data_IF_404965430628
#
_entry.id   IF_404965430628
#
_cell.length_a   1.000
_cell.length_b   1.000
_cell.length_c   1.000
_cell.angle_alpha   90.00
_cell.angle_beta   90.00
_cell.angle_gamma   90.00
#
_symmetry.space_group_name_H-M   'P 1'
#
loop_
_entity.id
_entity.type
_entity.pdbx_description
1 polymer ?
#
# COMPACT_ATOMS: atom_id res chain seq x y z
N UNK A 1 0.56 -25.41 -1.84
CA UNK A 1 0.51 -26.78 -1.08
C UNK A 1 -0.02 -27.44 -0.34
N UNK A 2 -0.99 -28.03 -0.33
CA UNK A 2 -2.19 -28.18 0.57
C UNK A 2 -1.81 -28.95 2.04
N UNK A 3 -2.21 -28.13 2.50
CA UNK A 3 -2.21 -28.56 4.17
C UNK A 3 -3.29 -29.57 4.55
N UNK A 4 -3.28 -31.52 4.48
CA UNK A 4 -4.02 -31.90 4.80
C UNK A 4 -4.40 -32.09 6.22
N UNK A 5 -5.51 -31.78 6.94
CA UNK A 5 -5.55 -32.32 8.39
C UNK A 5 -5.89 -33.15 8.31
N UNK A 6 -5.11 -34.25 8.56
CA UNK A 6 -5.46 -35.20 8.88
C UNK A 6 -5.82 -35.78 10.33
N UNK A 7 -7.46 -35.17 10.48
CA UNK A 7 -7.91 -35.56 11.44
C UNK A 7 -8.53 -37.03 11.42
N UNK A 8 -7.66 -37.88 12.24
CA UNK A 8 -7.89 -39.51 12.57
C UNK A 8 -9.02 -39.55 13.39
N UNK A 9 -9.87 -39.77 13.55
CA UNK A 9 -10.82 -39.93 14.18
C UNK A 9 -10.84 -41.35 14.42
N UNK A 10 -9.77 -41.95 15.40
CA UNK A 10 -10.66 -43.46 15.60
C UNK A 10 -11.32 -43.47 16.44
N UNK A 11 -12.55 -43.66 15.69
CA UNK A 11 -13.80 -44.71 16.63
C UNK A 11 -13.00 -45.79 16.70
N UNK A 12 -12.88 -46.48 17.80
CA UNK A 12 -13.19 -47.31 18.71
C UNK A 12 -14.39 -48.18 19.22
N UNK A 13 -14.81 -48.78 18.50
CA UNK A 13 -16.05 -49.46 19.05
C UNK A 13 -15.58 -50.62 20.89
N UNK A 14 -16.43 -50.10 21.18
CA UNK A 14 -16.35 -50.37 22.82
C UNK A 14 -17.45 -51.21 22.89
N UNK A 15 -16.74 -52.52 23.57
CA UNK A 15 -17.27 -53.81 23.27
C UNK A 15 -16.44 -54.21 24.96
N UNK A 16 -16.64 -54.09 26.66
CA UNK A 16 -16.86 -54.47 27.70
C UNK A 16 -14.94 -55.67 28.02
N UNK A 17 -14.50 -55.17 28.80
CA UNK A 17 -13.93 -55.10 29.92
C UNK A 17 -12.30 -54.66 29.72
N UNK A 18 -12.51 -53.99 30.73
CA UNK A 18 -11.30 -53.38 31.25
C UNK A 18 -11.29 -51.45 30.64
N UNK A 19 -12.00 -51.23 31.97
CA UNK A 19 -12.27 -49.67 31.25
C UNK A 19 -11.36 -48.64 31.67
N UNK A 20 -10.68 -48.70 32.63
CA UNK A 20 -9.96 -47.46 33.12
C UNK A 20 -8.13 -48.12 32.45
N UNK A 21 -7.97 -48.87 31.87
CA UNK A 21 -6.38 -49.03 31.26
C UNK A 21 -6.69 -48.17 29.61
N UNK A 22 -7.89 -48.48 29.26
CA UNK A 22 -8.05 -47.80 27.91
C UNK A 22 -8.36 -46.34 27.74
N UNK A 23 -8.94 -46.07 29.08
CA UNK A 23 -8.97 -44.15 29.29
C UNK A 23 -7.54 -43.79 29.73
N UNK A 24 -7.11 -43.92 30.49
CA UNK A 24 -5.61 -44.10 30.65
C UNK A 24 -4.38 -43.72 29.81
N UNK A 25 -5.01 -44.54 28.88
CA UNK A 25 -3.81 -45.16 27.00
C UNK A 25 -4.41 -43.64 26.49
N UNK A 26 -5.95 -43.32 26.44
CA UNK A 26 -6.54 -42.36 25.47
C UNK A 26 -6.08 -40.95 25.98
N UNK A 27 -6.13 -40.53 27.37
CA UNK A 27 -5.87 -39.67 27.96
C UNK A 27 -4.23 -39.58 27.87
N UNK A 28 -3.15 -40.12 27.80
CA UNK A 28 -1.93 -40.25 27.57
C UNK A 28 -1.85 -39.70 26.06
N UNK A 29 -2.49 -40.45 25.70
CA UNK A 29 -1.96 -40.26 23.71
C UNK A 29 -2.92 -39.05 23.19
N UNK A 30 -4.03 -38.13 24.12
CA UNK A 30 -4.16 -37.10 23.94
C UNK A 30 -3.10 -36.17 24.57
N UNK A 31 -2.56 -36.14 25.98
CA UNK A 31 -1.41 -35.37 25.69
C UNK A 31 -0.49 -35.49 25.48
N UNK A 32 -0.34 -36.33 24.61
CA UNK A 32 0.67 -36.62 23.49
C UNK A 32 0.93 -35.84 22.32
N UNK A 33 -0.46 -35.54 22.10
CA UNK A 33 -0.95 -34.94 20.87
C UNK A 33 -0.73 -33.46 20.97
N UNK A 34 -1.46 -33.40 22.08
CA UNK A 34 -1.44 -31.83 22.58
C UNK A 34 -0.18 -31.18 22.93
N UNK A 35 1.26 -31.67 23.56
CA UNK A 35 1.89 -31.10 23.46
C UNK A 35 2.93 -31.46 22.12
N UNK A 36 2.37 -31.97 21.28
CA UNK A 36 3.03 -32.27 19.86
C UNK A 36 2.28 -31.18 19.00
N UNK A 37 1.16 -30.50 18.86
CA UNK A 37 0.41 -29.47 18.26
C UNK A 37 1.33 -28.47 19.06
N UNK A 38 1.56 -28.02 20.45
CA UNK A 38 2.10 -27.15 21.00
C UNK A 38 3.65 -26.81 20.55
N UNK A 39 4.38 -27.97 20.25
CA UNK A 39 5.63 -27.57 19.64
C UNK A 39 5.90 -27.20 18.43
N UNK A 40 4.63 -28.09 17.69
CA UNK A 40 4.71 -27.34 16.53
C UNK A 40 4.13 -26.17 16.39
N UNK A 41 2.98 -25.21 16.92
CA UNK A 41 2.72 -24.10 16.80
C UNK A 41 3.85 -22.64 16.95
N UNK A 42 4.58 -23.18 18.46
CA UNK A 42 5.80 -22.66 18.87
C UNK A 42 6.83 -22.87 17.80
N UNK A 43 7.19 -23.75 17.10
CA UNK A 43 8.03 -23.40 15.60
C UNK A 43 7.88 -23.14 15.00
N UNK A 44 6.49 -23.18 14.03
CA UNK A 44 5.77 -22.41 13.24
C UNK A 44 5.89 -20.91 13.81
N UNK A 45 5.64 -20.48 14.69
CA UNK A 45 5.66 -18.96 15.22
C UNK A 45 7.36 -18.37 15.11
N UNK A 46 8.63 -19.12 15.65
CA UNK A 46 9.77 -18.66 15.30
C UNK A 46 10.11 -19.02 14.04
N UNK A 47 9.66 -19.52 13.32
CA UNK A 47 9.95 -19.29 11.83
C UNK A 47 9.54 -18.45 11.22
N UNK A 48 8.56 -18.30 11.16
CA UNK A 48 6.86 -16.87 11.50
C UNK A 48 8.21 -15.42 11.24
N UNK A 49 8.70 -15.56 13.03
CA UNK A 49 9.28 -14.40 13.38
C UNK A 49 10.58 -14.04 12.82
N UNK A 50 11.53 -15.19 12.49
CA UNK A 50 12.67 -14.64 11.85
C UNK A 50 12.76 -14.87 10.02
N UNK A 51 11.50 -14.85 9.78
CA UNK A 51 10.70 -14.80 8.09
C UNK A 51 10.71 -13.25 8.39
N UNK A 52 10.20 -12.53 9.33
CA UNK A 52 9.35 -11.53 9.54
C UNK A 52 10.95 -10.44 9.91
N UNK A 53 11.75 -11.06 10.20
CA UNK A 53 13.16 -10.30 10.83
C UNK A 53 13.83 -10.27 9.73
N UNK A 54 14.01 -10.99 9.07
CA UNK A 54 14.80 -11.39 7.33
C UNK A 54 14.22 -10.55 6.33
N UNK A 55 12.58 -10.36 5.95
CA UNK A 55 12.01 -9.48 4.92
C UNK A 55 12.36 -8.11 5.96
N UNK A 56 12.23 -8.09 7.17
CA UNK A 56 12.24 -6.32 7.40
C UNK A 56 13.87 -5.54 6.94
N UNK A 57 14.95 -6.74 7.19
CA UNK A 57 16.16 -6.32 7.02
C UNK A 57 16.40 -6.07 5.67
N UNK A 58 15.80 -6.94 4.42
CA UNK A 58 15.77 -6.76 3.30
C UNK A 58 15.87 -5.52 2.93
N UNK A 59 14.31 -5.43 3.43
CA UNK A 59 13.35 -4.30 2.40
C UNK A 59 14.35 -2.62 3.33
N UNK A 60 14.84 -2.52 4.77
CA UNK A 60 15.56 -1.78 5.12
C UNK A 60 16.81 -1.27 4.32
N UNK A 61 17.54 -2.42 3.66
CA UNK A 61 18.52 -2.75 2.99
C UNK A 61 18.24 -1.65 1.65
N UNK A 62 17.37 -2.47 0.95
CA UNK A 62 16.65 -1.90 -0.68
C UNK A 62 16.04 -0.15 -0.49
N UNK A 63 15.68 -0.22 0.88
CA UNK A 63 15.43 1.26 0.76
C UNK A 63 15.88 2.36 1.08
N UNK A 64 17.34 1.95 2.01
CA UNK A 64 18.39 2.57 2.62
C UNK A 64 19.46 2.71 1.09
N UNK A 65 19.03 2.02 -0.04
CA UNK A 65 19.99 1.73 -1.55
C UNK A 65 19.29 3.17 -2.15
N UNK A 66 17.51 2.96 -2.13
CA UNK A 66 16.97 4.06 -2.86
C UNK A 66 17.38 5.13 -2.23
N UNK A 67 17.49 5.87 -0.90
CA UNK A 67 17.98 7.39 -0.68
C UNK A 67 18.82 7.38 -0.64
N UNK A 68 19.74 6.38 -1.02
CA UNK A 68 21.13 7.14 -1.38
C UNK A 68 21.34 6.85 -3.31
N UNK A 69 20.08 7.17 -3.35
CA UNK A 69 20.03 7.29 -5.50
C UNK A 69 19.22 8.66 -5.69
N UNK A 70 18.74 9.05 -4.41
CA UNK A 70 17.71 9.88 -4.33
C UNK A 70 18.91 11.18 -4.76
N UNK A 71 17.98 11.96 -6.51
CA UNK A 71 19.49 12.77 -6.76
C UNK A 71 18.95 14.42 -5.57
N UNK A 72 20.15 14.63 -4.42
CA UNK A 72 19.69 15.85 -3.89
C UNK A 72 19.65 16.77 -5.01
N UNK A 73 18.32 18.12 -5.04
CA UNK A 73 18.63 18.97 -5.80
C UNK A 73 19.05 19.62 -5.18
N UNK A 74 19.87 20.24 -6.29
CA UNK A 74 21.15 21.80 -6.22
C UNK A 74 19.89 22.55 -6.11
N UNK A 75 19.92 23.20 -4.27
CA UNK A 75 19.50 24.42 -4.40
C UNK A 75 19.78 25.63 -5.04
N UNK A 76 19.32 25.55 -6.70
CA UNK A 76 19.15 26.77 -7.38
C UNK A 76 18.49 27.55 -7.12
N UNK A 77 18.69 28.63 -6.37
CA UNK A 77 17.91 30.03 -6.36
C UNK A 77 16.13 29.90 -6.92
N UNK A 78 15.60 29.72 -6.51
CA UNK A 78 13.80 30.07 -7.11
C UNK A 78 13.80 31.18 -7.51
N UNK A 79 14.37 31.09 -8.83
CA UNK A 79 13.59 32.02 -9.77
C UNK A 79 12.28 31.16 -10.40
N UNK A 80 11.47 31.71 -9.20
CA UNK A 80 9.62 30.79 -9.40
C UNK A 80 9.53 31.67 -10.78
N UNK A 81 9.47 31.23 -11.52
CA UNK A 81 8.58 31.62 -12.86
C UNK A 81 7.11 30.04 -12.80
N UNK A 82 6.41 29.85 -12.17
CA UNK A 82 4.94 29.20 -11.86
C UNK A 82 4.81 29.25 -13.68
N UNK A 83 4.97 28.27 -14.22
CA UNK A 83 4.57 28.00 -15.15
C UNK A 83 3.01 27.28 -14.80
N UNK A 84 2.27 28.66 -15.37
CA UNK A 84 0.91 28.80 -14.69
C UNK A 84 0.08 27.47 -15.59
N UNK A 85 0.01 26.22 -14.88
CA UNK A 85 -1.13 25.27 -15.07
C UNK A 85 -2.41 25.72 -15.49
N UNK A 86 -2.69 27.08 -15.69
CA UNK A 86 -3.58 27.68 -16.32
C UNK A 86 -4.19 27.14 -17.37
N UNK A 87 -3.44 26.81 -18.24
CA UNK A 87 -3.95 26.29 -19.53
C UNK A 87 -5.36 25.42 -19.15
N UNK A 88 -6.56 25.43 -20.20
CA UNK A 88 -7.59 24.19 -19.59
C UNK A 88 -7.32 23.44 -20.41
N UNK A 89 -6.59 21.72 -19.68
CA UNK A 89 -6.29 20.31 -20.19
C UNK A 89 -7.31 19.59 -19.25
N UNK A 90 -7.59 18.60 -20.83
CA UNK A 90 -8.30 17.94 -20.30
C UNK A 90 -7.76 17.12 -19.01
N UNK A 91 -8.83 16.09 -18.45
CA UNK A 91 -8.56 15.47 -17.27
C UNK A 91 -7.69 14.28 -17.47
N UNK A 92 -7.82 13.23 -18.71
CA UNK A 92 -6.82 12.40 -19.04
C UNK A 92 -5.79 13.33 -19.06
N UNK A 93 -5.40 13.93 -20.06
CA UNK A 93 -3.75 14.87 -20.33
C UNK A 93 -3.35 15.43 -18.67
N UNK A 94 -4.23 15.68 -18.10
CA UNK A 94 -3.83 16.05 -16.69
C UNK A 94 -3.22 14.90 -15.73
N UNK A 95 -3.98 13.55 -15.86
CA UNK A 95 -3.74 12.50 -15.35
C UNK A 95 -2.28 12.09 -15.81
N UNK A 96 -2.19 12.04 -17.32
CA UNK A 96 -1.39 11.89 -17.76
C UNK A 96 0.17 12.31 -17.82
N UNK A 97 0.29 13.53 -17.38
CA UNK A 97 1.36 14.94 -16.89
C UNK A 97 1.45 14.12 -15.93
N UNK A 98 0.94 14.64 -14.47
CA UNK A 98 1.39 13.17 -13.29
C UNK A 98 1.96 12.47 -13.14
N UNK A 99 0.72 11.53 -13.92
CA UNK A 99 1.71 10.12 -13.83
C UNK A 99 3.43 9.88 -14.64
N UNK A 100 3.61 10.51 -15.62
CA UNK A 100 4.67 10.49 -16.00
C UNK A 100 5.89 11.07 -15.14
N UNK A 101 5.19 12.36 -14.46
CA UNK A 101 6.29 13.09 -13.29
C UNK A 101 6.45 12.03 -12.41
N UNK A 102 5.59 11.23 -12.10
CA UNK A 102 5.66 10.30 -10.78
C UNK A 102 6.79 8.97 -11.29
N UNK A 103 6.43 8.54 -12.72
CA UNK A 103 7.08 7.50 -12.99
C UNK A 103 8.72 8.32 -13.38
N UNK A 104 8.92 9.58 -13.73
CA UNK A 104 10.07 9.81 -14.04
C UNK A 104 11.21 9.82 -13.38
N UNK A 105 10.21 10.33 -11.73
CA UNK A 105 10.75 10.28 -10.36
C UNK A 105 11.34 8.91 -9.96
N UNK A 106 10.82 8.12 -9.87
CA UNK A 106 10.55 6.50 -9.31
C UNK A 106 11.95 5.93 -10.33
N UNK A 107 11.50 6.34 -11.47
CA UNK A 107 12.69 5.24 -12.78
C UNK A 107 14.25 5.99 -12.68
N UNK A 108 14.20 7.22 -12.22
CA UNK A 108 15.98 7.55 -11.95
C UNK A 108 16.15 7.41 -10.54
N UNK A 109 15.08 7.01 -9.80
CA UNK A 109 15.76 6.30 -8.32
C UNK A 109 16.07 5.05 -8.48
N UNK A 110 15.38 4.17 -8.78
CA UNK A 110 15.24 2.94 -9.37
C UNK A 110 16.61 3.12 -9.90
N UNK A 111 17.20 3.64 -10.96
CA UNK A 111 18.26 3.11 -12.07
C UNK A 111 19.37 3.72 -10.89
N UNK A 112 19.23 4.79 -9.96
CA UNK A 112 20.55 4.71 -9.17
C UNK A 112 20.77 3.95 -8.42
N UNK A 113 20.03 3.17 -7.89
CA UNK A 113 20.46 2.72 -6.79
C UNK A 113 20.43 0.69 -7.42
N UNK A 114 20.63 0.90 -8.82
CA UNK A 114 20.86 -0.41 -9.81
C UNK A 114 19.78 -0.92 -9.32
N UNK A 115 18.64 -0.41 -9.52
CA UNK A 115 17.40 -1.47 -9.80
C UNK A 115 16.70 -1.24 -11.33
N UNK A 116 16.20 -2.19 -12.00
CA UNK A 116 15.69 -2.25 -13.26
C UNK A 116 14.66 -0.92 -13.04
N UNK A 117 14.18 -0.69 -14.07
CA UNK A 117 13.18 0.65 -14.11
C UNK A 117 11.69 0.16 -14.00
N UNK A 118 11.16 0.80 -12.77
CA UNK A 118 9.63 -0.07 -12.78
C UNK A 118 8.88 0.09 -13.82
N UNK A 119 7.92 -0.43 -14.39
CA UNK A 119 6.81 -0.40 -15.18
C UNK A 119 5.63 -0.65 -14.53
N UNK A 120 5.03 -0.05 -15.11
CA UNK A 120 3.03 0.20 -15.24
C UNK A 120 2.17 0.36 -16.37
N UNK A 121 1.42 -0.23 -16.49
CA UNK A 121 0.20 -0.19 -17.38
C UNK A 121 -0.55 0.83 -16.62
N UNK A 122 -1.67 2.06 -17.05
CA UNK A 122 -2.44 3.06 -16.36
C UNK A 122 -3.86 2.61 -17.81
N UNK A 123 -5.19 2.80 -17.14
CA UNK A 123 -6.13 2.50 -17.92
C UNK A 123 -6.89 4.21 -17.26
N UNK A 124 -7.35 4.91 -18.33
CA UNK A 124 -8.31 5.92 -17.94
C UNK A 124 -9.51 5.80 -18.07
N UNK A 125 -10.05 5.41 -16.98
CA UNK A 125 -11.43 4.78 -17.39
C UNK A 125 -12.60 6.14 -17.56
N UNK A 126 -12.89 6.10 -18.64
CA UNK A 126 -14.21 6.84 -19.49
C UNK A 126 -15.03 6.37 -18.66
N UNK A 127 -16.01 7.93 -18.32
CA UNK A 127 -17.24 8.06 -17.77
C UNK A 127 -18.32 7.08 -18.41
N UNK A 128 -18.70 6.58 -17.16
CA UNK A 128 -19.58 5.33 -17.65
C UNK A 128 -19.49 4.13 -18.49
N UNK A 129 -18.27 4.20 -18.44
CA UNK A 129 -17.38 3.05 -18.45
C UNK A 129 -17.13 1.66 -17.88
N UNK A 130 -17.07 0.23 -18.25
CA UNK A 130 -16.70 -0.33 -17.14
C UNK A 130 -16.13 -1.67 -17.65
N UNK A 131 -14.91 -1.63 -16.92
CA UNK A 131 -13.58 -1.91 -17.50
C UNK A 131 -13.30 -3.58 -16.78
N UNK A 132 -13.28 -4.60 -16.95
CA UNK A 132 -13.10 -6.05 -16.12
C UNK A 132 -11.30 -6.11 -15.90
N UNK A 133 -10.51 -6.00 -15.10
CA UNK A 133 -9.07 -6.39 -14.39
C UNK A 133 -8.85 -7.25 -14.32
N UNK A 134 -7.41 -7.47 -14.32
CA UNK A 134 -6.61 -8.61 -13.79
C UNK A 134 -7.11 -9.43 -12.55
N UNK A 135 -7.30 -8.36 -11.53
CA UNK A 135 -7.86 -8.73 -10.69
C UNK A 135 -8.81 -8.86 -10.03
N UNK A 136 -9.68 -9.51 -11.24
CA UNK A 136 -11.63 -9.49 -11.12
C UNK A 136 -12.47 -8.41 -10.08
N UNK A 137 -11.57 -7.43 -10.36
CA UNK A 137 -12.30 -6.19 -10.12
C UNK A 137 -13.27 -5.60 -11.13
N UNK A 138 -14.28 -5.06 -11.29
CA UNK A 138 -14.72 -3.67 -12.71
C UNK A 138 -14.03 -2.62 -11.97
N UNK A 139 -13.68 -1.64 -13.13
CA UNK A 139 -13.12 -0.03 -12.58
C UNK A 139 -14.18 0.62 -13.34
N UNK A 140 -14.65 1.42 -12.77
CA UNK A 140 -16.09 2.06 -13.58
C UNK A 140 -16.20 3.05 -12.90
N UNK A 141 -16.71 4.11 -12.99
CA UNK A 141 -17.06 5.64 -12.45
C UNK A 141 -15.88 6.07 -10.83
N UNK A 142 -15.98 5.10 -9.94
CA UNK A 142 -15.13 4.97 -8.89
C UNK A 142 -13.92 5.00 -8.98
N UNK A 143 -13.16 4.16 -9.70
CA UNK A 143 -12.21 3.50 -10.17
C UNK A 143 -10.46 4.69 -9.26
N UNK A 144 -9.94 3.72 -8.69
CA UNK A 144 -9.12 4.71 -8.47
C UNK A 144 -7.95 3.07 -7.54
N UNK A 145 -7.40 2.91 -8.50
CA UNK A 145 -6.70 1.50 -7.40
C UNK A 145 -5.67 0.52 -8.82
N UNK A 146 -4.62 0.06 -8.27
CA UNK A 146 -3.57 -0.66 -8.91
C UNK A 146 -3.80 -1.95 -9.09
N UNK A 147 -3.94 -2.44 -9.72
CA UNK A 147 -3.77 -3.95 -10.09
C UNK A 147 -2.69 -4.87 -10.22
N UNK A 148 -2.51 -5.64 -9.44
CA UNK A 148 -1.09 -6.17 -9.38
C UNK A 148 -1.53 -7.62 -10.33
N UNK A 149 -2.53 -8.14 -10.47
CA UNK A 149 -2.63 -9.20 -11.77
C UNK A 149 -1.87 -8.93 -12.85
N UNK A 150 -2.62 -7.68 -13.25
CA UNK A 150 -2.31 -7.75 -14.50
C UNK A 150 -1.26 -6.18 -14.57
N UNK A 151 -1.02 -5.22 -13.95
CA UNK A 151 0.16 -4.42 -13.58
C UNK A 151 -0.24 -2.96 -14.46
N UNK A 152 -1.47 -2.62 -13.27
CA UNK A 152 -2.44 -1.50 -14.18
C UNK A 152 -2.65 -1.04 -13.00
N UNK A 153 -2.60 0.50 -13.35
CA UNK A 153 -3.07 1.18 -12.38
C UNK A 153 -4.39 1.81 -13.08
N UNK A 154 -5.63 1.96 -12.77
CA UNK A 154 -6.88 1.87 -13.16
C UNK A 154 -7.79 3.67 -12.34
N UNK A 155 -7.72 4.49 -12.88
CA UNK A 155 -8.31 5.92 -12.37
C UNK A 155 -9.58 6.19 -13.24
N UNK A 156 -10.75 6.64 -12.58
CA UNK A 156 -11.89 7.06 -13.53
C UNK A 156 -11.54 8.42 -13.68
N UNK A 157 -11.65 8.68 -15.10
CA UNK A 157 -11.86 9.82 -15.54
C UNK A 157 -13.18 10.68 -14.39
N UNK A 158 -14.13 10.46 -14.09
CA UNK A 158 -15.01 10.82 -13.37
C UNK A 158 -14.67 11.46 -12.17
N UNK A 159 -14.05 10.40 -11.51
CA UNK A 159 -13.92 10.37 -9.96
C UNK A 159 -12.49 11.09 -9.68
N UNK A 160 -11.76 11.33 -10.86
CA UNK A 160 -10.79 12.54 -10.63
C UNK A 160 -11.39 13.97 -10.98
N UNK A 161 -12.00 13.81 -11.52
CA UNK A 161 -12.50 15.32 -11.89
C UNK A 161 -13.34 15.52 -10.28
N UNK A 162 -14.37 15.06 -10.14
CA UNK A 162 -14.87 15.18 -8.79
C UNK A 162 -14.11 15.28 -7.76
N UNK A 163 -12.91 14.71 -7.68
CA UNK A 163 -12.08 14.83 -6.27
C UNK A 163 -11.26 16.03 -6.69
N UNK A 164 -10.84 16.42 -7.84
CA UNK A 164 -10.45 18.04 -8.22
C UNK A 164 -11.10 19.33 -8.01
N UNK A 165 -12.55 19.02 -8.58
CA UNK A 165 -13.25 19.98 -7.65
C UNK A 165 -13.91 19.73 -6.08
N UNK A 166 -13.65 19.06 -5.78
CA UNK A 166 -13.94 19.24 -3.92
C UNK A 166 -15.45 18.78 -3.89
N UNK A 167 -15.95 17.58 -5.21
CA UNK A 167 -17.44 17.29 -5.18
C UNK A 167 -17.59 15.47 -4.82
N UNK A 168 -16.46 15.14 -4.75
CA UNK A 168 -16.34 13.58 -4.36
C UNK A 168 -17.03 13.18 -3.71
N UNK A 169 -17.63 12.44 -3.18
CA UNK A 169 -18.86 12.09 -2.46
C UNK A 169 -18.22 10.23 -1.94
N UNK A 170 -18.95 10.02 -0.96
CA UNK A 170 -18.90 8.40 0.09
C UNK A 170 -17.11 7.66 -0.32
N UNK A 171 -16.29 8.59 0.08
CA UNK A 171 -15.25 8.19 1.19
C UNK A 171 -14.91 7.88 2.02
N UNK A 172 -13.82 7.24 2.68
CA UNK A 172 -14.44 6.49 3.80
C UNK A 172 -14.09 7.68 4.60
N UNK A 173 -13.44 8.86 4.91
CA UNK A 173 -13.02 9.00 5.81
C UNK A 173 -13.99 10.28 5.97
N UNK A 174 -14.64 10.78 4.95
CA UNK A 174 -15.95 11.59 4.91
C UNK A 174 -16.27 11.73 6.48
N UNK A 175 -17.66 10.91 6.58
CA UNK A 175 -18.32 10.84 7.55
C UNK A 175 -17.00 11.52 8.67
N UNK A 176 -16.05 11.89 9.28
CA UNK A 176 -15.34 12.31 10.29
C UNK A 176 -15.15 14.17 10.54
N UNK A 177 -16.12 14.92 9.37
CA UNK A 177 -15.68 16.03 9.34
C UNK A 177 -14.01 16.64 8.76
N UNK A 178 -13.70 15.84 8.81
CA UNK A 178 -11.92 16.16 7.92
C UNK A 178 -12.29 16.79 6.68
N UNK A 179 -11.77 17.55 6.65
CA UNK A 179 -11.73 18.56 5.49
C UNK A 179 -11.81 17.86 4.18
N UNK A 180 -12.79 18.42 3.11
CA UNK A 180 -12.91 17.63 1.68
C UNK A 180 -11.96 18.02 0.92
N UNK A 181 -11.32 16.44 0.89
CA UNK A 181 -10.37 16.51 -0.59
C UNK A 181 -10.62 17.28 -1.84
N UNK A 182 -9.75 18.14 -2.20
CA UNK A 182 -10.06 18.76 -3.26
C UNK A 182 -8.83 19.35 -3.77
N UNK A 183 -8.85 19.61 -5.32
CA UNK A 183 -7.87 20.39 -5.99
C UNK A 183 -6.53 19.60 -7.01
N UNK A 184 -5.91 19.90 -7.74
CA UNK A 184 -5.37 19.23 -8.56
C UNK A 184 -4.35 18.31 -7.99
N UNK A 185 -3.20 18.56 -6.24
CA UNK A 185 -2.62 18.24 -5.76
C UNK A 185 -3.12 16.52 -4.66
N UNK A 186 -4.82 16.95 -4.63
CA UNK A 186 -5.13 15.84 -4.28
C UNK A 186 -5.63 14.80 -5.43
N UNK A 187 -5.94 14.72 -6.23
CA UNK A 187 -5.58 14.13 -7.16
C UNK A 187 -4.08 13.67 -7.82
N UNK A 188 -3.28 14.02 -7.75
CA UNK A 188 -1.80 14.29 -8.17
C UNK A 188 -1.53 13.18 -6.82
N UNK A 189 -1.91 13.08 -5.23
CA UNK A 189 -1.61 12.21 -4.53
C UNK A 189 -1.84 11.02 -4.70
N UNK A 190 -3.30 10.69 -4.97
CA UNK A 190 -4.18 9.60 -5.05
C UNK A 190 -3.27 8.58 -6.68
N UNK A 191 -2.76 9.73 -7.52
CA UNK A 191 -1.82 8.73 -8.69
C UNK A 191 -0.26 8.15 -8.14
N UNK A 192 0.54 9.21 -7.34
CA UNK A 192 1.44 8.54 -6.34
C UNK A 192 0.94 7.78 -5.56
N UNK A 193 0.35 7.73 -4.88
CA UNK A 193 -0.37 6.50 -4.30
C UNK A 193 -0.46 5.33 -4.68
N UNK A 194 -1.34 5.18 -5.84
CA UNK A 194 -1.36 3.97 -6.75
C UNK A 194 0.00 3.76 -7.31
N UNK A 195 0.74 4.20 -7.38
CA UNK A 195 2.00 4.30 -8.40
C UNK A 195 2.85 3.37 -7.21
N UNK A 196 2.58 3.54 -5.94
CA UNK A 196 3.44 3.41 -4.55
C UNK A 196 3.05 2.06 -4.49
N UNK A 197 2.01 1.27 -5.02
CA UNK A 197 1.81 -0.10 -5.19
C UNK A 197 2.48 -0.74 -6.01
N UNK A 198 2.64 -0.04 -7.11
CA UNK A 198 3.46 -1.08 -8.30
C UNK A 198 4.69 -1.07 -7.67
N UNK A 199 5.31 -0.30 -7.13
CA UNK A 199 7.08 -0.14 -6.57
C UNK A 199 6.67 -1.19 -5.64
N UNK A 200 5.68 -1.35 -4.53
CA UNK A 200 5.62 -2.57 -3.42
C UNK A 200 5.50 -3.89 -4.23
N UNK A 201 5.26 -3.73 -5.70
CA UNK A 201 4.96 -5.19 -6.10
C UNK A 201 6.88 -5.25 -7.19
N UNK A 202 7.45 -4.34 -7.63
CA UNK A 202 8.77 -4.79 -8.06
C UNK A 202 9.55 -4.77 -7.01
N UNK A 203 9.60 -4.07 -6.23
CA UNK A 203 10.47 -4.51 -4.86
C UNK A 203 10.16 -5.84 -4.02
N UNK A 204 8.94 -6.50 -4.76
CA UNK A 204 8.99 -8.10 -3.82
C UNK A 204 8.30 -7.82 -2.58
N UNK A 205 7.60 -6.51 -2.04
CA UNK A 205 6.99 -6.29 -1.00
C UNK A 205 5.76 -7.00 -0.67
N UNK A 206 4.97 -6.97 -1.91
CA UNK A 206 3.36 -8.18 -1.71
C UNK A 206 3.83 -9.60 -1.31
N UNK A 207 4.80 -9.70 -1.93
CA UNK A 207 5.37 -11.36 -2.07
C UNK A 207 5.22 -11.58 -0.40
N UNK A 208 5.16 -10.79 0.49
CA UNK A 208 5.46 -10.75 2.19
C UNK A 208 4.21 -11.06 2.51
N UNK A 209 4.18 -12.52 2.76
CA UNK A 209 2.73 -13.09 3.29
C UNK A 209 2.57 -13.20 5.10
N UNK A 210 3.61 -11.84 5.30
CA UNK A 210 4.01 -12.20 7.19
C UNK A 210 2.64 -10.87 7.47
N UNK A 211 2.03 -10.14 6.79
CA UNK A 211 0.84 -9.76 7.25
C UNK A 211 -0.15 -10.06 6.73
N UNK A 212 -1.91 -10.00 7.08
CA UNK A 212 -2.98 -10.40 6.76
C UNK A 212 -3.48 -9.06 6.41
N UNK A 213 -3.39 -8.02 6.97
CA UNK A 213 -3.65 -6.97 6.90
C UNK A 213 -3.32 -5.98 6.06
N UNK A 214 -4.36 -5.00 5.04
CA UNK A 214 -3.53 -4.13 4.07
C UNK A 214 -2.79 -2.98 4.01
N UNK A 215 -3.17 -2.24 5.81
CA UNK A 215 -3.10 -1.19 6.36
C UNK A 215 -1.14 -0.85 6.24
N UNK A 216 -0.36 -1.93 6.49
CA UNK A 216 0.99 -1.85 6.38
C UNK A 216 1.32 -1.32 5.06
N UNK A 217 0.77 -1.74 3.98
CA UNK A 217 1.18 -1.12 2.30
C UNK A 217 0.58 -0.30 2.00
N UNK A 218 -0.65 0.09 2.79
CA UNK A 218 -1.35 1.54 2.43
C UNK A 218 -0.67 2.62 2.90
N UNK A 219 -0.04 2.15 4.25
CA UNK A 219 0.49 3.49 4.80
C UNK A 219 2.13 3.77 4.33
N UNK A 220 3.07 2.65 3.36
CA UNK A 220 3.90 2.54 3.22
C UNK A 220 3.92 3.43 1.70
N UNK A 221 2.46 3.28 0.62
CA UNK A 221 2.24 4.02 -0.61
C UNK A 221 2.01 5.04 -0.10
N UNK A 222 1.40 5.50 1.20
CA UNK A 222 1.36 6.70 1.51
C UNK A 222 2.64 7.87 1.32
N UNK A 223 3.61 6.74 2.12
CA UNK A 223 4.94 7.43 2.42
C UNK A 223 5.89 7.90 1.18
N UNK A 224 5.38 6.89 0.30
CA UNK A 224 6.53 6.44 -0.64
C UNK A 224 5.74 8.13 -1.74
N UNK A 225 4.04 8.15 -1.76
CA UNK A 225 3.90 9.31 -2.42
C UNK A 225 4.45 10.56 -1.71
N UNK A 226 4.51 10.44 -0.40
CA UNK A 226 4.86 12.07 0.00
C UNK A 226 6.70 11.87 0.09
N UNK A 227 7.23 11.21 -0.31
CA UNK A 227 8.60 11.16 -0.71
C UNK A 227 8.51 11.74 -2.73
N UNK A 228 7.41 11.37 -2.95
CA UNK A 228 7.67 12.29 -4.36
C UNK A 228 7.41 13.51 -4.14
N UNK A 229 6.03 13.64 -3.56
CA UNK A 229 5.45 15.04 -3.34
C UNK A 229 7.05 15.78 -2.73
N UNK A 230 7.95 15.73 -1.92
CA UNK A 230 8.91 16.36 -1.54
C UNK A 230 9.86 16.86 -2.92
N UNK A 231 9.83 15.86 -3.58
CA UNK A 231 10.98 16.24 -5.02
C UNK A 231 10.14 17.00 -5.65
N UNK A 232 8.92 17.37 -5.81
CA UNK A 232 8.06 18.65 -6.45
C UNK A 232 8.30 19.53 -5.88
N UNK A 233 8.10 19.73 -4.19
CA UNK A 233 8.30 20.89 -3.84
C UNK A 233 10.04 21.27 -3.76
N UNK A 234 11.36 20.32 -3.69
CA UNK A 234 12.28 20.76 -4.04
C UNK A 234 12.71 21.52 -5.51
N UNK A 235 12.13 20.88 -6.38
CA UNK A 235 11.56 21.84 -7.55
C UNK A 235 10.95 22.95 -7.66
N UNK A 236 10.24 23.22 -6.93
CA UNK A 236 9.44 25.29 -6.53
C UNK A 236 8.50 24.63 -7.42
N UNK A 237 7.41 23.29 -7.61
CA UNK A 237 6.42 23.28 -8.65
C UNK A 237 5.14 22.98 -7.80
N UNK A 238 5.63 22.95 -6.39
CA UNK A 238 4.04 22.74 -5.23
C UNK A 238 3.90 24.19 -5.37
N UNK A 239 2.60 24.56 -5.35
CA UNK A 239 1.76 26.04 -5.12
C UNK A 239 1.45 25.95 -3.76
N UNK A 240 0.98 26.93 -2.57
CA UNK A 240 0.33 27.14 -1.73
C UNK A 240 -0.65 26.28 -1.87
N UNK A 241 -0.46 25.68 -0.84
CA UNK A 241 -2.04 24.84 -0.39
C UNK A 241 -1.73 23.44 -0.70
N UNK A 242 -1.44 22.98 -1.95
CA UNK A 242 -1.20 21.66 -2.62
C UNK A 242 -0.67 20.58 -1.52
N UNK A 243 0.37 21.04 -0.27
CA UNK A 243 0.31 19.81 0.25
C UNK A 243 -0.99 19.70 1.47
N UNK A 244 -1.64 20.55 1.30
CA UNK A 244 -3.07 20.65 2.37
C UNK A 244 -4.09 19.89 1.80
N UNK A 245 -3.95 20.21 0.14
CA UNK A 245 -5.20 18.96 -0.54
C UNK A 245 -4.75 17.85 -0.71
N UNK A 246 -3.20 17.42 -0.76
CA UNK A 246 -2.98 15.78 -0.81
C UNK A 246 -2.81 15.21 0.66
N UNK A 247 -2.88 16.18 1.68
CA UNK A 247 -2.95 15.57 3.03
C UNK A 247 -4.96 15.30 3.17
N UNK A 248 -5.48 16.36 2.94
CA UNK A 248 -6.92 16.58 3.06
C UNK A 248 -7.36 15.00 2.07
N UNK A 249 -7.14 14.77 0.93
CA UNK A 249 -6.97 13.44 0.46
C UNK A 249 -6.74 12.31 0.87
N UNK A 250 -5.18 12.51 1.68
CA UNK A 250 -5.21 10.91 2.99
C UNK A 250 -5.91 10.75 3.58
N UNK A 251 -6.35 11.84 4.33
CA UNK A 251 -7.45 11.71 5.33
C UNK A 251 -9.01 11.65 4.73
N UNK A 252 -9.20 11.63 3.93
CA UNK A 252 -10.69 11.43 3.53
C UNK A 252 -10.55 9.67 2.70
N UNK A 253 -9.64 9.41 2.30
CA UNK A 253 -9.64 7.71 1.91
C UNK A 253 -9.31 6.98 3.36
N UNK A 254 -8.94 7.30 4.33
CA UNK A 254 -8.66 6.77 5.00
C UNK A 254 -10.06 6.11 5.94
N UNK A 255 -10.23 5.42 6.80
CA UNK A 255 -11.00 4.59 7.50
C UNK A 255 -11.13 4.38 8.96
N UNK A 256 -12.13 3.26 9.90
CA UNK A 256 -11.78 3.25 10.97
C UNK A 256 -12.43 1.61 11.15
N UNK A 257 -12.60 0.90 10.16
CA UNK A 257 -13.04 -0.60 10.22
C UNK A 257 -11.66 -1.42 10.80
N UNK A 258 -11.30 -1.36 12.08
CA UNK A 258 -9.69 -1.36 12.39
C UNK A 258 -9.87 -2.97 12.27
N UNK A 259 -10.78 -3.48 12.44
CA UNK A 259 -10.66 -5.27 12.61
C UNK A 259 -11.29 -6.07 11.42
N UNK A 260 -11.02 -5.05 10.15
CA UNK A 260 -11.25 -5.41 8.82
C UNK A 260 -9.85 -5.44 8.11
N UNK A 261 -9.28 -6.83 7.60
CA UNK A 261 -8.20 -7.50 7.02
C UNK A 261 -7.83 -6.48 5.56
N UNK A 262 -8.81 -5.32 5.42
CA UNK A 262 -8.68 -4.46 4.31
C UNK A 262 -9.00 -3.34 4.64
N UNK A 263 -8.62 -3.60 6.15
CA UNK A 263 -8.76 -1.98 6.58
C UNK A 263 -7.13 -1.17 6.45
N UNK A 264 -7.43 0.25 5.77
CA UNK A 264 -6.51 0.92 4.95
C UNK A 264 -5.52 2.35 5.58
N UNK A 265 -5.74 1.94 6.68
CA UNK A 265 -5.49 2.86 7.97
C UNK A 265 -6.29 4.29 8.64
N UNK A 266 -6.15 4.28 9.87
CA UNK A 266 -7.44 5.37 9.62
C UNK A 266 -6.57 6.45 9.16
N UNK A 267 -7.36 7.60 9.14
CA UNK A 267 -7.20 9.40 8.29
C UNK A 267 -5.89 9.46 9.37
N UNK A 268 -5.84 9.76 10.16
CA UNK A 268 -4.68 10.39 10.90
C UNK A 268 -3.46 9.52 10.41
N UNK A 269 -3.56 7.90 10.65
CA UNK A 269 -1.96 7.41 10.05
C UNK A 269 -1.57 7.46 8.95
N UNK A 270 -2.43 7.51 7.72
CA UNK A 270 -2.84 8.20 6.33
C UNK A 270 -1.69 9.49 6.02
N UNK A 271 -2.52 10.04 6.50
CA UNK A 271 -1.89 11.76 6.57
C UNK A 271 -0.28 11.73 7.11
N UNK A 272 -0.48 11.01 8.56
CA UNK A 272 0.65 11.00 9.21
C UNK A 272 2.03 10.50 8.35
N UNK A 273 1.91 8.73 7.77
CA UNK A 273 2.41 8.56 6.98
C UNK A 273 3.01 9.00 5.45
N UNK A 274 1.84 9.82 4.94
CA UNK A 274 2.24 10.76 3.67
C UNK A 274 3.33 11.86 4.12
N UNK A 275 3.39 12.35 5.18
CA UNK A 275 3.91 13.33 5.70
C UNK A 275 5.37 13.44 6.54
N UNK A 276 5.45 11.70 6.74
CA UNK A 276 6.70 11.47 6.95
C UNK A 276 7.76 11.48 5.56
N UNK A 277 6.84 10.82 4.75
CA UNK A 277 8.05 10.70 3.15
C UNK A 277 7.91 12.16 3.06
N UNK A 278 7.03 13.17 2.73
CA UNK A 278 7.00 14.08 2.46
C UNK A 278 8.39 15.36 3.25
N UNK A 279 8.33 15.22 4.90
CA UNK A 279 9.51 16.01 5.41
C UNK A 279 10.50 15.20 5.49
N UNK A 280 11.08 14.21 5.15
CA UNK A 280 12.09 12.89 4.81
C UNK A 280 13.07 13.62 3.54
N UNK A 281 12.14 12.85 2.13
CA UNK A 281 12.63 12.76 1.10
C UNK A 281 12.70 11.65 0.51
N UNK A 282 12.84 11.01 1.66
CA UNK A 282 13.88 9.88 1.79
C UNK A 282 12.79 8.39 1.99
N UNK A 283 13.06 7.78 0.55
CA UNK A 283 12.40 6.30 0.74
C UNK A 283 12.56 5.74 1.99
N UNK A 284 13.36 5.55 2.36
CA UNK A 284 14.00 4.15 3.48
C UNK A 284 12.89 4.53 4.80
N UNK A 285 12.65 5.66 5.36
CA UNK A 285 11.37 5.89 6.79
C UNK A 285 10.60 5.18 6.13
N UNK A 286 10.02 4.68 4.86
CA UNK A 286 8.99 4.14 4.67
C UNK A 286 9.19 2.30 4.79
N UNK A 287 10.27 1.84 4.66
CA UNK A 287 10.38 0.67 5.47
C UNK A 287 10.03 0.14 6.81
N UNK A 288 9.33 1.32 7.62
CA UNK A 288 9.21 1.09 8.68
C UNK A 288 7.95 0.35 9.19
N UNK A 289 6.75 0.86 7.93
CA UNK A 289 5.49 0.79 7.84
C UNK A 289 5.35 -0.98 7.38
N UNK A 290 6.09 -1.65 6.91
CA UNK A 290 6.47 -2.68 6.20
C UNK A 290 6.95 -4.00 7.00
N UNK A 291 8.04 -3.34 8.27
CA UNK A 291 8.83 -4.24 8.86
C UNK A 291 8.61 -3.99 9.82
N UNK A 292 7.24 -3.43 10.66
CA UNK A 292 7.25 -3.89 11.77
C UNK A 292 5.09 -4.39 11.61
N UNK A 293 5.21 -5.16 10.60
CA UNK A 293 3.83 -5.61 10.15
C UNK A 293 4.25 -7.22 11.14
#
# INVERSE_FOLDING_TARGET
>A
MRLALLAAVIVVALSACGSDDVRERVDEARTQVEKQVERRVEQARKEFEQRRERFGKRIEEVLGDLERAVPRAERTSPTVRSRGRNEPTTIDAFLTDVLQDVDGYWTRTFKASGLPEPRVRYVWVSPGARVLTGCGAVADDRAAFYCPADDTIYVAQRFAAELYQGVAEGLPGESTGVGRAAGDFAVAYVLAHEYAHNLQQELGIFDNRVTRSAKPFELQADCFAGTWANSVYEQGQLQPGDLEEASNAALAVGDFDVGNAQHHGTPQERRDALLAGFDSGDPSVCARYVAAG
#
